data_IF_221605178208
#
_entry.id   IF_221605178208
#
_cell.length_a   1.000
_cell.length_b   1.000
_cell.length_c   1.000
_cell.angle_alpha   90.00
_cell.angle_beta   90.00
_cell.angle_gamma   90.00
#
_symmetry.space_group_name_H-M   'P 1'
#
loop_
_entity.id
_entity.type
_entity.pdbx_description
1 polymer ?
#
# COMPACT_ATOMS: atom_id res chain seq x y z
N UNK A 1 -11.44 8.35 -4.08
CA UNK A 1 -10.48 8.09 -4.27
C UNK A 1 -10.45 6.39 -5.58
N UNK A 2 -9.50 6.59 -6.65
CA UNK A 2 -10.10 6.26 -7.81
C UNK A 2 -9.95 4.36 -7.39
N UNK A 3 -9.63 3.23 -8.40
CA UNK A 3 -9.93 1.82 -8.28
C UNK A 3 -8.92 1.32 -7.94
N UNK A 4 -7.60 1.38 -8.32
CA UNK A 4 -6.11 0.79 -8.03
C UNK A 4 -5.52 1.38 -6.49
N UNK A 5 -5.96 2.56 -5.92
CA UNK A 5 -5.36 3.18 -4.43
C UNK A 5 -6.36 2.15 -3.42
N UNK A 6 -7.49 2.11 -3.65
CA UNK A 6 -8.41 1.22 -3.01
C UNK A 6 -8.16 -0.31 -2.94
N UNK A 7 -8.12 -0.85 -4.09
CA UNK A 7 -6.93 -2.56 -4.40
C UNK A 7 -5.92 -2.36 -3.22
N UNK A 8 -4.90 -1.27 -3.56
CA UNK A 8 -3.69 -1.33 -2.84
C UNK A 8 -4.08 -1.56 -1.41
N UNK A 9 -5.11 -0.68 -0.71
CA UNK A 9 -5.06 0.10 1.10
C UNK A 9 -5.87 -1.41 0.93
N UNK A 10 -6.87 -2.48 0.21
CA UNK A 10 -7.45 -3.65 0.66
C UNK A 10 -6.05 -5.06 1.01
N UNK A 11 -5.37 -4.95 -0.11
CA UNK A 11 -4.04 -5.61 0.05
C UNK A 11 -3.31 -5.58 0.89
N UNK A 12 -3.05 -4.16 1.13
CA UNK A 12 -2.04 -3.68 2.01
C UNK A 12 -2.90 -4.68 3.94
N UNK A 13 -3.66 -4.58 3.81
CA UNK A 13 -4.67 -4.92 4.96
C UNK A 13 -4.79 -5.98 5.48
N UNK A 14 -5.87 -6.90 4.35
CA UNK A 14 -5.27 -8.47 4.07
C UNK A 14 -4.09 -9.08 4.31
N UNK A 15 -2.68 -8.15 4.18
CA UNK A 15 -1.92 -9.07 4.08
C UNK A 15 -1.22 -8.57 5.30
N UNK A 16 -1.85 -7.78 6.27
CA UNK A 16 -1.16 -7.61 7.39
C UNK A 16 0.04 -6.51 7.32
N UNK A 17 0.00 -5.56 6.60
CA UNK A 17 1.33 -4.65 6.19
C UNK A 17 0.67 -3.38 6.80
N UNK A 18 1.23 -3.57 8.15
CA UNK A 18 0.70 -2.49 9.51
C UNK A 18 1.73 -2.13 10.27
N UNK A 19 3.24 -2.43 10.03
CA UNK A 19 4.44 -2.14 10.55
C UNK A 19 5.52 -2.10 9.61
N UNK A 20 6.30 -1.09 9.55
CA UNK A 20 7.65 -1.50 9.16
C UNK A 20 8.62 -3.11 8.70
N UNK A 21 8.18 -3.48 9.53
CA UNK A 21 8.51 -5.03 9.42
C UNK A 21 7.63 -5.65 8.62
N UNK A 22 6.57 -5.50 8.49
CA UNK A 22 5.54 -6.43 7.39
C UNK A 22 4.99 -5.90 6.04
N UNK A 23 6.02 -4.53 5.85
CA UNK A 23 5.77 -3.20 4.49
C UNK A 23 6.36 -4.30 3.15
N UNK A 24 5.32 -4.37 2.29
CA UNK A 24 5.40 -4.61 0.87
C UNK A 24 6.40 -3.64 0.05
N UNK A 25 6.66 -3.90 -1.24
CA UNK A 25 7.61 -3.38 -2.23
C UNK A 25 6.65 -3.41 -2.96
N UNK A 26 6.74 -2.19 -3.55
CA UNK A 26 5.82 -1.81 -4.93
C UNK A 26 5.99 -2.78 -6.11
N UNK A 27 6.68 -3.78 -6.11
CA UNK A 27 7.06 -4.84 -6.93
C UNK A 27 5.94 -5.81 -6.33
N UNK A 28 6.01 -5.96 -5.38
CA UNK A 28 5.26 -7.00 -4.32
C UNK A 28 3.74 -7.10 -4.28
N UNK A 29 3.76 -5.34 -4.32
CA UNK A 29 1.68 -4.74 -4.62
C UNK A 29 1.81 -5.15 -5.90
N UNK A 30 2.70 -4.75 -7.18
CA UNK A 30 2.38 -5.23 -8.34
C UNK A 30 2.18 -6.22 -9.06
N UNK A 31 2.58 -7.43 -8.66
CA UNK A 31 2.28 -8.56 -8.82
C UNK A 31 0.59 -9.62 -8.07
N UNK A 32 1.12 -8.86 -6.77
CA UNK A 32 -0.62 -9.10 -6.22
C UNK A 32 -1.56 -9.07 -7.01
N UNK A 33 -1.74 -7.76 -7.19
CA UNK A 33 -2.98 -6.95 -7.85
C UNK A 33 -2.93 -7.31 -9.31
N UNK A 34 -1.75 -7.72 -10.16
CA UNK A 34 -1.32 -8.21 -11.54
C UNK A 34 -1.63 -7.31 -12.39
N UNK A 35 -1.11 -6.06 -12.27
CA UNK A 35 -0.74 -4.57 -12.59
C UNK A 35 1.13 -4.54 -12.57
N UNK A 36 1.17 -3.41 -13.63
CA UNK A 36 2.78 -3.20 -13.87
C UNK A 36 2.73 -2.43 -12.37
N UNK A 37 4.34 -2.73 -12.22
CA UNK A 37 5.19 -1.80 -11.11
C UNK A 37 4.89 -0.24 -11.34
N UNK A 38 5.07 0.60 -12.44
CA UNK A 38 4.45 1.69 -12.45
C UNK A 38 3.38 2.37 -12.08
N UNK A 39 2.10 1.47 -12.37
CA UNK A 39 1.14 1.96 -11.45
C UNK A 39 0.95 1.76 -9.94
N UNK A 40 1.70 0.60 -9.47
CA UNK A 40 1.30 0.19 -8.30
C UNK A 40 2.55 1.63 -7.73
N UNK A 41 3.37 2.01 -8.13
CA UNK A 41 4.14 3.06 -7.48
C UNK A 41 3.55 4.29 -7.59
N UNK A 42 2.64 4.92 -8.87
CA UNK A 42 1.93 5.77 -8.60
C UNK A 42 0.93 5.70 -7.88
N UNK A 43 0.08 4.64 -7.43
CA UNK A 43 -1.16 4.47 -6.52
C UNK A 43 -0.43 4.81 -5.14
N UNK A 44 0.85 4.14 -4.69
CA UNK A 44 1.42 4.10 -3.26
C UNK A 44 1.63 5.59 -3.02
N UNK A 45 2.33 6.78 -4.38
CA UNK A 45 2.81 7.91 -4.35
C UNK A 45 1.31 8.87 -3.73
N UNK A 46 0.60 8.44 -4.08
CA UNK A 46 -0.81 9.44 -3.52
C UNK A 46 -1.19 8.72 -2.58
N UNK A 47 -1.52 7.95 -2.33
CA UNK A 47 -1.47 7.42 -0.90
C UNK A 47 -0.60 7.78 0.40
N UNK A 48 0.40 7.52 0.16
CA UNK A 48 1.38 8.77 0.62
C UNK A 48 1.16 10.25 0.74
N UNK A 49 0.66 10.55 0.04
CA UNK A 49 0.56 11.64 0.08
C UNK A 49 -1.05 12.09 0.87
N UNK A 50 -1.70 11.44 1.02
CA UNK A 50 -2.93 11.59 1.54
C UNK A 50 -3.02 10.82 2.91
N UNK A 51 -1.39 10.66 3.63
CA UNK A 51 -1.25 10.40 4.54
C UNK A 51 -1.95 8.64 5.01
N UNK A 52 -2.35 8.18 4.12
CA UNK A 52 -2.64 6.57 4.37
C UNK A 52 -1.39 5.51 4.32
N UNK A 53 -0.64 5.94 3.32
CA UNK A 53 0.70 4.47 4.01
C UNK A 53 2.01 5.70 4.41
N UNK A 54 2.39 4.80 4.47
CA UNK A 54 4.20 4.94 5.51
C UNK A 54 4.95 4.26 4.68
N UNK A 55 6.47 5.16 4.34
CA UNK A 55 7.56 4.13 3.76
C UNK A 55 8.68 3.97 4.88
N UNK A 56 9.31 2.85 4.00
CA UNK A 56 10.30 2.70 4.99
C UNK A 56 11.34 1.78 4.11
N UNK A 57 12.65 2.13 4.25
CA UNK A 57 13.89 1.34 3.16
C UNK A 57 14.37 0.02 4.50
N UNK A 58 14.17 -1.34 3.39
CA UNK A 58 14.60 -2.34 4.01
C UNK A 58 15.84 -3.15 2.61
N UNK A 59 17.45 -3.15 3.11
CA UNK A 59 17.94 -3.66 1.52
C UNK A 59 17.75 -2.98 0.60
N UNK A 60 17.96 -1.38 0.41
CA UNK A 60 18.00 -0.92 -0.64
C UNK A 60 16.69 -0.80 -1.17
N UNK A 61 15.57 -1.01 -0.41
CA UNK A 61 13.79 -1.03 -1.50
C UNK A 61 13.28 -0.43 -0.49
N UNK A 62 12.49 0.41 -0.97
CA UNK A 62 11.34 0.76 -0.68
C UNK A 62 10.26 0.18 0.07
N UNK A 63 9.74 0.06 1.16
CA UNK A 63 8.37 -0.64 1.16
C UNK A 63 7.21 -0.08 2.02
N UNK A 64 5.97 -0.64 2.16
CA UNK A 64 4.94 0.41 2.19
C UNK A 64 4.25 -0.29 3.19
N UNK A 65 3.35 0.72 4.01
CA UNK A 65 2.74 -0.05 5.29
C UNK A 65 1.85 1.35 5.48
N UNK A 66 0.28 0.31 6.01
CA UNK A 66 -0.98 1.24 6.63
C UNK A 66 -0.44 1.88 7.58
N UNK A 67 -0.55 3.25 7.22
CA UNK A 67 -0.59 4.13 8.75
C UNK A 67 -1.91 4.08 9.35
N UNK A 68 -2.17 4.85 10.83
CA UNK A 68 -3.70 4.61 10.90
C UNK A 68 -4.88 4.70 10.20
N UNK A 69 -4.72 6.19 9.92
CA UNK A 69 -5.76 6.63 8.95
C UNK A 69 -5.88 5.35 7.21
N UNK A 70 -4.57 5.08 7.12
CA UNK A 70 -4.51 3.78 6.52
C UNK A 70 -5.49 2.66 6.76
N UNK A 71 -5.53 1.94 8.11
CA UNK A 71 -6.22 0.67 8.54
C UNK A 71 -7.60 1.29 8.34
N UNK A 72 -8.12 2.61 8.82
CA UNK A 72 -9.21 3.23 8.37
C UNK A 72 -9.60 3.14 7.42
N UNK A 73 -9.24 3.91 6.26
CA UNK A 73 -9.67 3.48 5.39
C UNK A 73 -9.83 2.06 4.38
N UNK A 74 -8.68 0.96 4.81
CA UNK A 74 -8.70 0.30 4.04
C UNK A 74 -9.89 -0.70 4.46
N UNK A 75 -10.38 -0.80 6.16
CA UNK A 75 -11.38 -1.17 6.37
C UNK A 75 -12.80 -0.51 5.69
N UNK A 76 -12.82 0.38 5.93
CA UNK A 76 -13.96 1.17 5.00
C UNK A 76 -14.76 0.70 3.89
N UNK A 77 -13.70 0.60 3.02
CA UNK A 77 -13.45 0.23 1.73
C UNK A 77 -13.45 -1.35 1.51
N UNK A 78 -13.05 -2.11 1.77
CA UNK A 78 -13.36 -3.44 2.36
C UNK A 78 -14.58 -3.78 2.92
N UNK A 79 -15.33 -3.07 3.69
CA UNK A 79 -16.61 -3.42 4.13
C UNK A 79 -17.49 -2.62 3.02
#
# INVERSE_FOLDING_TARGET
MSELPKRVLSTLLITGAQSPDKALSSLDLANKLGVGEALSWAALEELGRGGYVNSTPRDGVQRFYLSATGIIAASSTYS
#
